data_IF_313104758992
#
_entry.id   IF_313104758992
#
_cell.length_a   1.000
_cell.length_b   1.000
_cell.length_c   1.000
_cell.angle_alpha   90.00
_cell.angle_beta   90.00
_cell.angle_gamma   90.00
#
_symmetry.space_group_name_H-M   'P 1'
#
loop_
_entity.id
_entity.type
_entity.pdbx_description
1 polymer ?
#
# COMPACT_ATOMS: atom_id res chain seq x y z
N UNK A 1 -14.18 13.43 24.96
CA UNK A 1 -13.28 12.82 24.07
C UNK A 1 -14.87 12.07 23.09
N UNK A 2 -15.13 12.64 21.95
CA UNK A 2 -16.25 11.91 21.12
C UNK A 2 -15.08 10.96 20.55
N UNK A 3 -15.44 8.96 20.58
CA UNK A 3 -14.91 9.03 19.84
C UNK A 3 -15.55 8.48 18.61
N UNK A 4 -14.93 9.37 17.55
CA UNK A 4 -15.28 9.37 16.13
C UNK A 4 -15.14 8.17 15.63
N UNK A 5 -16.11 7.41 15.63
CA UNK A 5 -16.04 5.77 14.41
C UNK A 5 -15.32 6.24 13.48
N UNK A 6 -14.33 5.51 13.38
CA UNK A 6 -14.08 5.69 11.49
C UNK A 6 -15.25 4.37 10.87
N UNK A 7 -15.55 5.33 9.57
CA UNK A 7 -16.28 4.20 9.27
C UNK A 7 -15.51 3.42 8.46
N UNK A 8 -15.50 2.39 8.06
CA UNK A 8 -15.17 1.23 7.33
C UNK A 8 -16.20 0.73 6.38
N UNK A 9 -15.62 1.12 4.74
CA UNK A 9 -16.42 0.66 3.94
C UNK A 9 -16.03 -0.86 3.48
N UNK A 10 -17.09 -1.59 3.47
CA UNK A 10 -16.66 -2.74 2.78
C UNK A 10 -17.85 -2.96 1.59
N UNK A 11 -16.86 -3.41 0.18
CA UNK A 11 -17.30 -3.47 -1.01
C UNK A 11 -17.57 -5.15 -1.17
N UNK A 12 -18.42 -5.53 -1.58
CA UNK A 12 -18.67 -7.44 -2.61
C UNK A 12 -18.60 -7.03 -3.11
N UNK A 13 -18.54 -7.73 -4.59
CA UNK A 13 -18.68 -8.21 -5.56
C UNK A 13 -19.38 -9.54 -5.73
N UNK A 14 -20.42 -9.46 -6.30
CA UNK A 14 -20.95 -11.18 -6.28
C UNK A 14 -21.32 -11.35 -7.98
N UNK A 15 -20.65 -12.86 -8.54
CA UNK A 15 -20.97 -13.20 -9.60
C UNK A 15 -21.97 -14.22 -9.37
N UNK A 16 -22.45 -14.51 -9.80
CA UNK A 16 -23.62 -16.03 -10.13
C UNK A 16 -24.80 -15.51 -10.97
N UNK A 17 -25.66 -16.82 -10.92
CA UNK A 17 -26.86 -16.72 -11.82
C UNK A 17 -27.47 -15.36 -11.33
N UNK A 18 -28.03 -14.93 -12.83
CA UNK A 18 -29.41 -13.66 -12.26
C UNK A 18 -30.52 -13.87 -11.41
N UNK A 19 -31.08 -14.91 -11.61
CA UNK A 19 -32.03 -15.35 -10.43
C UNK A 19 -31.54 -15.31 -9.17
N UNK A 20 -30.45 -15.81 -8.62
CA UNK A 20 -29.68 -16.09 -7.62
C UNK A 20 -29.38 -14.65 -7.06
N UNK A 21 -28.76 -14.03 -7.97
CA UNK A 21 -28.24 -12.68 -7.26
C UNK A 21 -29.53 -11.53 -7.35
N UNK A 22 -30.89 -11.59 -7.85
CA UNK A 22 -32.13 -10.80 -7.64
C UNK A 22 -32.49 -11.56 -6.01
N UNK A 23 -32.51 -12.62 -5.55
CA UNK A 23 -32.58 -13.18 -4.67
C UNK A 23 -32.41 -12.07 -3.37
N UNK A 24 -30.97 -12.59 -3.13
CA UNK A 24 -29.93 -11.95 -2.58
C UNK A 24 -30.34 -10.59 -2.12
N UNK A 25 -30.00 -9.76 -3.26
CA UNK A 25 -30.74 -8.59 -3.35
C UNK A 25 -31.64 -7.79 -2.34
N UNK A 26 -33.10 -9.05 -2.90
CA UNK A 26 -34.25 -9.09 -2.53
C UNK A 26 -34.14 -9.50 -0.54
N UNK A 27 -33.23 -10.24 -0.13
CA UNK A 27 -33.06 -11.05 1.21
C UNK A 27 -32.33 -9.96 1.89
N UNK A 28 -31.11 -9.38 1.34
CA UNK A 28 -30.43 -8.65 1.87
C UNK A 28 -30.51 -7.05 2.20
N UNK A 29 -31.35 -6.71 1.26
CA UNK A 29 -31.79 -5.32 1.42
C UNK A 29 -32.60 -4.82 2.42
N UNK A 30 -32.17 -3.69 3.02
CA UNK A 30 -33.01 -3.97 4.82
C UNK A 30 -32.57 -4.28 5.62
N UNK A 31 -31.68 -5.58 5.83
CA UNK A 31 -31.36 -6.10 7.30
C UNK A 31 -29.80 -5.88 7.06
N UNK A 32 -29.01 -6.27 5.69
CA UNK A 32 -27.67 -6.11 5.82
C UNK A 32 -26.99 -4.90 4.93
N UNK A 33 -27.50 -4.58 4.27
CA UNK A 33 -26.90 -3.60 3.04
C UNK A 33 -28.31 -2.73 2.85
N UNK A 34 -28.68 -1.60 2.35
CA UNK A 34 -29.28 -0.71 2.03
C UNK A 34 -29.74 -0.91 0.51
N UNK A 35 -30.85 -0.75 -0.26
CA UNK A 35 -31.31 -1.22 -1.12
C UNK A 35 -30.27 0.00 -2.68
N UNK A 36 -30.00 0.99 -2.21
CA UNK A 36 -29.68 2.21 -2.89
C UNK A 36 -27.90 2.07 -2.77
N UNK A 37 -27.41 0.84 -1.62
CA UNK A 37 -25.84 0.62 -1.76
C UNK A 37 -25.77 -0.92 -2.62
N UNK A 38 -26.90 -1.46 -3.16
CA UNK A 38 -26.79 -2.35 -4.38
C UNK A 38 -26.41 -1.72 -5.63
N UNK A 39 -25.69 -2.08 -6.41
CA UNK A 39 -25.07 -1.36 -7.41
C UNK A 39 -24.99 -2.83 -8.98
N UNK A 40 -25.95 -3.18 -9.75
CA UNK A 40 -25.84 -3.67 -10.82
C UNK A 40 -24.55 -3.61 -11.96
N UNK A 41 -23.73 -4.25 -11.92
CA UNK A 41 -22.71 -4.12 -13.02
C UNK A 41 -23.07 -4.63 -14.11
N UNK A 42 -23.70 -5.86 -14.38
CA UNK A 42 -24.62 -6.88 -15.43
C UNK A 42 -25.40 -7.47 -14.56
N UNK A 43 -26.34 -8.42 -15.92
CA UNK A 43 -26.89 -9.11 -15.02
C UNK A 43 -26.25 -10.33 -14.67
N UNK A 44 -25.01 -10.55 -14.26
CA UNK A 44 -24.64 -11.56 -13.93
C UNK A 44 -23.40 -11.17 -12.32
N UNK A 45 -23.49 -10.38 -12.01
CA UNK A 45 -22.70 -8.99 -11.32
C UNK A 45 -23.45 -7.78 -10.27
N UNK A 46 -23.51 -8.12 -9.32
CA UNK A 46 -24.13 -7.54 -8.14
C UNK A 46 -22.92 -6.50 -7.63
N UNK A 47 -23.14 -5.52 -7.13
CA UNK A 47 -21.91 -5.02 -6.20
C UNK A 47 -22.81 -4.56 -4.99
N UNK A 48 -22.60 -4.84 -4.10
CA UNK A 48 -22.85 -4.72 -2.62
C UNK A 48 -21.77 -3.84 -2.30
N UNK A 49 -22.06 -2.63 -1.65
CA UNK A 49 -21.93 -1.48 -0.64
C UNK A 49 -22.16 -1.58 0.91
N UNK A 50 -21.32 -1.96 1.85
CA UNK A 50 -21.67 -1.96 3.29
C UNK A 50 -21.03 -0.63 3.74
N UNK A 51 -21.77 -0.08 4.83
CA UNK A 51 -20.62 0.90 5.88
C UNK A 51 -21.01 0.02 7.06
N UNK A 52 -19.58 -0.77 7.62
CA UNK A 52 -19.57 -1.08 8.43
C UNK A 52 -19.08 0.09 9.89
N UNK A 53 -19.23 -0.24 11.06
CA UNK A 53 -18.70 -0.13 12.35
C UNK A 53 -17.69 -0.46 12.82
N UNK A 54 -16.44 -0.13 13.41
CA UNK A 54 -15.25 -0.40 13.58
C UNK A 54 -15.72 -1.70 14.87
N UNK A 55 -14.71 -2.75 14.01
CA UNK A 55 -14.71 -4.48 15.12
C UNK A 55 -15.96 -5.35 14.23
N UNK A 56 -16.73 -4.73 12.93
CA UNK A 56 -17.44 -5.76 12.41
C UNK A 56 -16.54 -6.59 11.31
N UNK A 57 -16.16 -7.67 11.08
CA UNK A 57 -15.09 -8.22 10.68
C UNK A 57 -15.99 -8.64 8.88
N UNK A 58 -14.88 -7.55 7.94
CA UNK A 58 -15.43 -7.83 6.68
C UNK A 58 -15.23 -9.61 6.20
N UNK A 59 -14.15 -10.43 6.58
CA UNK A 59 -14.52 -11.83 6.48
C UNK A 59 -16.01 -12.36 7.41
N UNK A 60 -15.73 -11.69 8.34
CA UNK A 60 -17.15 -12.57 8.67
C UNK A 60 -18.73 -12.28 7.78
N UNK A 61 -18.69 -11.44 7.27
CA UNK A 61 -20.13 -11.02 6.29
C UNK A 61 -19.72 -11.94 4.94
N UNK A 62 -18.33 -12.10 4.44
CA UNK A 62 -18.11 -12.69 2.86
C UNK A 62 -18.06 -14.12 3.36
N UNK A 63 -18.11 -14.86 4.75
CA UNK A 63 -18.30 -16.10 5.40
C UNK A 63 -19.61 -16.15 5.24
N UNK A 64 -20.40 -15.78 5.84
CA UNK A 64 -21.78 -16.05 5.68
C UNK A 64 -22.63 -15.74 4.46
N UNK A 65 -22.36 -14.94 4.03
CA UNK A 65 -22.56 -15.26 2.13
C UNK A 65 -22.21 -16.54 1.56
N UNK A 66 -21.12 -16.68 1.72
CA UNK A 66 -20.64 -17.85 0.80
C UNK A 66 -21.07 -19.26 1.69
N UNK A 67 -21.27 -19.19 3.10
CA UNK A 67 -22.01 -20.33 3.59
C UNK A 67 -23.85 -20.35 3.14
N UNK A 68 -23.93 -18.92 3.02
CA UNK A 68 -25.85 -19.38 2.44
C UNK A 68 -25.48 -19.34 0.67
N UNK A 69 -25.10 -18.90 -0.03
CA UNK A 69 -25.14 -18.74 -1.50
C UNK A 69 -23.51 -19.54 -1.98
N UNK A 70 -23.19 -20.61 -2.00
CA UNK A 70 -22.26 -21.36 -2.21
C UNK A 70 -21.92 -21.52 -3.79
N UNK A 71 -22.94 -21.47 -4.53
CA UNK A 71 -23.19 -20.89 -5.88
C UNK A 71 -22.63 -20.05 -6.71
N UNK A 72 -22.27 -18.79 -6.07
CA UNK A 72 -22.24 -17.37 -6.11
C UNK A 72 -20.80 -17.23 -5.65
N UNK A 73 -19.82 -17.00 -6.71
CA UNK A 73 -18.40 -15.89 -6.44
C UNK A 73 -18.92 -14.59 -5.50
N UNK A 74 -17.42 -14.49 -4.78
CA UNK A 74 -17.74 -13.35 -3.74
C UNK A 74 -16.51 -13.07 -3.95
N UNK A 75 -16.35 -12.02 -4.35
CA UNK A 75 -15.01 -10.71 -3.80
C UNK A 75 -15.11 -9.74 -2.82
N UNK A 76 -14.77 -9.40 -1.78
CA UNK A 76 -14.56 -8.72 -0.81
C UNK A 76 -13.44 -7.54 -1.03
N UNK A 77 -13.60 -6.48 -1.00
CA UNK A 77 -13.07 -5.44 -0.36
C UNK A 77 -13.26 -4.91 0.88
N UNK A 78 -12.20 -3.99 1.74
CA UNK A 78 -12.22 -3.14 2.74
C UNK A 78 -11.71 -1.85 3.07
N UNK A 79 -12.06 -1.15 3.06
CA UNK A 79 -11.20 0.24 3.13
C UNK A 79 -11.82 1.32 4.08
N UNK A 80 -10.34 1.68 4.99
CA UNK A 80 -10.04 2.49 5.83
C UNK A 80 -10.07 4.03 5.69
N UNK A 81 -11.36 4.77 6.34
CA UNK A 81 -11.23 5.99 6.08
C UNK A 81 -9.79 6.76 6.68
N UNK A 82 -9.20 6.22 7.14
CA UNK A 82 -8.21 6.60 8.15
C UNK A 82 -6.79 5.81 7.86
N UNK A 83 -7.03 4.71 7.05
CA UNK A 83 -5.55 4.16 6.98
C UNK A 83 -5.93 3.33 4.98
N UNK A 84 -4.43 3.76 4.65
CA UNK A 84 -4.69 3.23 2.99
C UNK A 84 -4.10 1.91 2.71
N UNK A 85 -4.47 1.30 4.02
CA UNK A 85 -4.17 -0.12 3.49
C UNK A 85 -5.13 -1.24 3.26
N UNK A 86 -5.65 -1.42 2.23
CA UNK A 86 -6.86 -2.31 1.90
C UNK A 86 -6.75 -3.74 2.14
N UNK A 87 -7.91 -4.32 2.56
CA UNK A 87 -8.19 -5.87 2.53
C UNK A 87 -8.50 -6.81 1.37
N UNK A 88 -8.06 -7.32 1.03
CA UNK A 88 -9.10 -8.13 -0.42
C UNK A 88 -9.43 -9.85 0.05
N UNK A 89 -10.34 -10.33 -0.16
CA UNK A 89 -10.63 -11.49 0.11
C UNK A 89 -11.80 -11.84 -0.65
N UNK A 90 -11.61 -13.55 -1.58
CA UNK A 90 -12.18 -14.44 -2.16
C UNK A 90 -12.77 -15.51 -1.71
N UNK A 91 -14.23 -15.84 -2.14
CA UNK A 91 -14.70 -16.80 -1.87
C UNK A 91 -15.20 -17.17 -2.99
N UNK A 92 -15.30 -18.73 -2.90
CA UNK A 92 -15.62 -19.54 -4.56
C UNK A 92 -16.14 -20.81 -4.17
N UNK A 93 -17.62 -21.55 -4.68
CA UNK A 93 -18.05 -23.03 -3.82
C UNK A 93 -18.29 -22.97 -2.61
N UNK A 94 -18.60 -22.01 -1.83
CA UNK A 94 -18.51 -21.78 -0.21
C UNK A 94 -17.31 -21.96 1.06
N UNK A 95 -16.17 -21.87 -0.26
CA UNK A 95 -14.70 -21.99 0.33
C UNK A 95 -14.10 -20.15 0.32
N UNK A 96 -13.39 -20.01 1.27
CA UNK A 96 -12.21 -18.97 0.96
C UNK A 96 -11.23 -19.20 0.37
N UNK A 97 -10.86 -18.81 -0.84
CA UNK A 97 -9.75 -19.05 -2.11
C UNK A 97 -8.69 -18.47 -1.44
N UNK A 98 -8.69 -16.76 -1.15
CA UNK A 98 -7.57 -15.91 -0.45
C UNK A 98 -8.01 -15.11 0.44
N UNK A 99 -6.95 -14.63 1.42
CA UNK A 99 -7.32 -13.49 2.02
C UNK A 99 -5.81 -12.79 2.11
N UNK A 100 -5.69 -11.62 1.78
CA UNK A 100 -5.09 -10.50 1.29
C UNK A 100 -4.72 -9.63 2.34
N UNK A 101 -4.16 -9.00 3.24
CA UNK A 101 -4.25 -7.59 4.22
C UNK A 101 -3.16 -6.94 3.43
N UNK A 102 -3.44 -5.80 3.07
CA UNK A 102 -2.24 -5.11 2.41
C UNK A 102 -1.54 -3.85 3.01
N UNK A 103 -0.50 -4.41 3.92
CA UNK A 103 -0.02 -3.45 4.75
C UNK A 103 1.01 -2.48 3.76
N UNK A 104 1.09 -1.46 3.70
CA UNK A 104 2.10 -0.33 2.72
C UNK A 104 2.93 -0.24 3.21
N UNK A 105 4.28 -0.38 2.91
CA UNK A 105 5.50 0.06 3.42
C UNK A 105 6.01 1.53 2.53
N UNK A 106 5.25 1.43 1.44
CA UNK A 106 5.83 2.55 1.02
C UNK A 106 5.05 2.93 -0.13
N UNK A 107 4.56 3.95 -0.78
CA UNK A 107 3.90 4.93 -1.50
C UNK A 107 4.41 6.04 -2.47
N UNK A 108 4.75 6.31 -3.46
CA UNK A 108 4.89 7.51 -3.66
C UNK A 108 4.54 7.70 -5.43
N UNK A 109 4.24 8.74 -6.25
CA UNK A 109 3.41 9.15 -7.18
C UNK A 109 4.54 9.56 -8.59
N UNK A 110 4.48 8.25 -9.49
CA UNK A 110 5.36 8.47 -10.92
C UNK A 110 4.92 9.43 -12.03
N UNK A 111 5.69 10.69 -12.22
CA UNK A 111 5.69 11.34 -13.15
C UNK A 111 5.48 10.53 -14.87
N UNK A 112 3.94 10.42 -14.85
CA UNK A 112 3.77 9.43 -16.60
C UNK A 112 3.93 10.26 -17.58
N UNK A 113 3.35 11.52 -17.16
CA UNK A 113 3.39 12.22 -18.94
C UNK A 113 3.31 14.11 -17.77
N UNK A 114 4.45 15.43 -18.38
CA UNK A 114 3.56 16.56 -17.75
C UNK A 114 2.25 16.85 -18.50
N UNK A 115 1.89 16.32 -19.79
CA UNK A 115 0.90 16.80 -20.91
C UNK A 115 -0.22 16.10 -20.70
N UNK A 116 -0.43 15.01 -19.94
CA UNK A 116 -1.56 14.83 -19.66
C UNK A 116 -2.03 14.35 -18.05
N UNK A 117 -2.92 14.17 -18.22
CA UNK A 117 -3.68 14.21 -16.50
C UNK A 117 -4.27 12.70 -16.53
N UNK A 118 -3.28 12.14 -15.68
CA UNK A 118 -3.38 10.93 -15.27
C UNK A 118 -3.49 10.82 -13.90
N UNK A 119 -5.06 11.13 -13.44
CA UNK A 119 -5.33 10.73 -12.30
C UNK A 119 -4.67 9.94 -11.19
N UNK A 120 -3.54 9.96 -10.26
CA UNK A 120 -3.16 9.09 -9.28
C UNK A 120 -1.97 7.68 -9.86
N UNK A 121 -0.73 7.68 -10.64
CA UNK A 121 -0.68 6.91 -11.43
C UNK A 121 0.82 7.05 -9.67
N UNK A 122 0.29 6.14 -8.95
CA UNK A 122 1.34 5.94 -7.34
C UNK A 122 1.76 4.55 -7.80
N UNK A 123 3.05 4.16 -7.18
CA UNK A 123 3.31 2.95 -6.84
C UNK A 123 3.53 2.71 -5.44
N UNK A 124 2.60 1.80 -5.49
CA UNK A 124 2.57 1.34 -3.55
C UNK A 124 3.55 -0.09 -3.22
N UNK A 125 3.99 -0.11 -2.29
CA UNK A 125 4.90 -1.10 -1.91
C UNK A 125 4.29 -1.33 -1.19
N UNK A 126 4.29 -3.27 -0.99
CA UNK A 126 3.50 -3.90 0.16
C UNK A 126 4.32 -4.87 1.25
N UNK A 127 4.31 -4.93 1.74
CA UNK A 127 4.69 -6.16 2.62
C UNK A 127 3.81 -8.08 1.74
N UNK A 128 5.29 -8.94 1.32
CA UNK A 128 4.71 -9.59 0.39
C UNK A 128 4.47 -10.67 1.21
N UNK A 129 3.38 -10.88 0.89
CA UNK A 129 2.26 -12.65 1.45
C UNK A 129 2.03 -13.61 0.09
N UNK A 130 2.21 -14.52 0.37
CA UNK A 130 1.93 -16.00 -0.61
C UNK A 130 0.49 -15.01 -1.93
N UNK A 131 -1.22 -14.59 -0.88
CA UNK A 131 -2.22 -14.35 -1.19
C UNK A 131 -2.12 -12.75 -2.07
N UNK A 132 -0.92 -11.92 -2.25
CA UNK A 132 -0.80 -10.75 -2.46
C UNK A 132 -1.26 -10.57 -4.10
N UNK A 133 -0.06 -11.28 -4.91
CA UNK A 133 -0.42 -11.10 -6.23
C UNK A 133 -1.89 -11.96 -6.63
N UNK A 134 -2.29 -12.84 -6.05
CA UNK A 134 -3.49 -13.05 -6.81
C UNK A 134 -4.69 -11.94 -6.70
N UNK A 135 -4.53 -11.45 -5.30
CA UNK A 135 -5.79 -10.23 -5.07
C UNK A 135 -5.26 -8.88 -5.58
N UNK A 136 -4.13 -8.75 -5.76
CA UNK A 136 -3.49 -6.95 -6.54
C UNK A 136 -4.23 -7.56 -8.35
N UNK A 137 -4.23 -8.89 -8.79
CA UNK A 137 -4.09 -9.19 -10.15
C UNK A 137 -5.62 -9.05 -10.61
N UNK A 138 -6.51 -9.33 -9.49
CA UNK A 138 -8.23 -9.95 -9.52
C UNK A 138 -8.74 -8.13 -8.94
N UNK A 139 -8.27 -7.43 -8.19
CA UNK A 139 -8.80 -6.39 -7.44
C UNK A 139 -8.10 -5.07 -7.85
N UNK A 140 -7.37 -4.91 -8.85
CA UNK A 140 -6.37 -3.97 -9.69
C UNK A 140 -5.64 -4.34 -10.45
N UNK A 141 -6.72 -4.90 -11.54
CA UNK A 141 -6.07 -5.67 -12.51
C UNK A 141 -5.17 -4.38 -13.44
N UNK A 142 -5.49 -3.11 -13.54
CA UNK A 142 -4.48 -2.26 -13.93
C UNK A 142 -2.92 -1.34 -13.47
N UNK A 143 -2.97 -2.15 -11.64
CA UNK A 143 -1.61 -2.31 -11.11
C UNK A 143 -0.36 -2.99 -11.74
N UNK A 144 0.41 -2.48 -12.30
CA UNK A 144 1.62 -3.23 -12.60
C UNK A 144 2.55 -1.87 -12.72
N UNK A 145 3.69 -2.50 -11.92
CA UNK A 145 4.66 -1.31 -12.26
C UNK A 145 6.21 -1.88 -13.27
N UNK A 146 6.04 -2.72 -13.83
CA UNK A 146 6.77 -2.97 -15.03
C UNK A 146 6.62 -1.67 -16.48
N UNK A 147 5.56 -1.02 -16.45
CA UNK A 147 5.53 -0.22 -17.30
C UNK A 147 6.84 1.22 -16.94
N UNK A 148 6.98 1.25 -15.95
CA UNK A 148 7.84 1.95 -15.18
C UNK A 148 9.06 1.81 -15.63
N UNK A 149 9.71 0.76 -16.39
CA UNK A 149 10.87 0.39 -16.60
C UNK A 149 11.53 1.63 -18.17
N UNK A 150 10.29 2.37 -18.27
CA UNK A 150 10.62 3.18 -19.76
C UNK A 150 11.14 4.27 -19.47
N UNK A 151 10.64 4.74 -17.96
CA UNK A 151 11.43 5.90 -16.89
C UNK A 151 13.05 6.15 -17.43
N UNK A 152 14.04 7.05 -17.54
CA UNK A 152 14.95 7.15 -17.46
C UNK A 152 15.28 7.22 -15.76
N UNK A 153 16.39 6.71 -15.48
CA UNK A 153 16.79 7.18 -14.09
C UNK A 153 18.25 7.42 -14.05
N UNK A 154 18.90 7.63 -12.62
CA UNK A 154 20.33 7.97 -12.76
C UNK A 154 20.78 7.09 -13.08
N UNK A 155 20.98 5.84 -13.03
CA UNK A 155 21.49 4.95 -13.61
C UNK A 155 20.98 3.71 -15.00
N UNK A 156 21.72 3.15 -15.76
CA UNK A 156 21.36 2.32 -16.78
C UNK A 156 19.88 1.23 -15.86
N UNK A 157 18.74 0.96 -16.31
CA UNK A 157 17.96 -0.12 -15.75
C UNK A 157 17.47 0.66 -14.16
N UNK A 158 17.78 1.62 -13.26
CA UNK A 158 17.15 2.07 -12.55
C UNK A 158 16.34 3.33 -12.87
N UNK A 159 15.17 3.36 -12.27
CA UNK A 159 14.38 4.74 -12.34
C UNK A 159 14.12 5.14 -10.97
N UNK A 160 13.74 6.73 -11.40
CA UNK A 160 13.85 7.68 -9.81
C UNK A 160 12.65 8.54 -9.78
N UNK A 161 11.66 8.22 -8.91
CA UNK A 161 11.04 9.79 -8.24
C UNK A 161 11.17 10.51 -7.07
N UNK A 162 10.43 11.08 -7.05
CA UNK A 162 10.65 12.26 -5.79
C UNK A 162 9.42 12.54 -5.38
N UNK A 163 8.98 12.97 -4.38
CA UNK A 163 7.75 13.82 -3.57
C UNK A 163 8.22 15.08 -3.12
N UNK A 164 9.33 15.23 -3.18
CA UNK A 164 9.74 16.55 -2.30
C UNK A 164 10.25 16.31 -1.05
N UNK A 165 10.27 14.86 -0.38
CA UNK A 165 10.37 14.55 0.95
C UNK A 165 11.21 13.36 0.78
N UNK A 166 10.54 12.39 0.21
CA UNK A 166 11.59 10.98 0.16
C UNK A 166 11.91 10.89 -1.14
N UNK A 167 12.84 10.58 -1.57
CA UNK A 167 13.03 10.28 -3.33
C UNK A 167 13.39 8.49 -2.95
N UNK A 168 12.86 7.60 -3.82
CA UNK A 168 12.89 6.61 -4.33
C UNK A 168 13.48 5.83 -5.63
N UNK A 169 14.50 5.53 -6.07
CA UNK A 169 15.14 4.59 -6.83
C UNK A 169 14.71 3.24 -6.80
N UNK A 170 14.52 2.96 -8.06
CA UNK A 170 13.56 1.59 -8.01
C UNK A 170 14.12 0.94 -9.33
N UNK A 171 14.75 -0.49 -9.42
CA UNK A 171 15.14 -1.26 -10.23
C UNK A 171 14.25 -2.24 -10.42
N UNK A 172 13.26 -2.18 -10.81
CA UNK A 172 12.35 -3.18 -11.62
C UNK A 172 12.51 -4.48 -11.64
N UNK A 173 11.31 -5.15 -11.33
CA UNK A 173 11.91 -7.02 -11.51
C UNK A 173 12.42 -7.20 -13.07
N UNK A 174 13.54 -8.40 -13.10
CA UNK A 174 14.12 -8.67 -14.18
C UNK A 174 13.09 -8.90 -15.61
N UNK A 175 12.66 -9.88 -15.20
CA UNK A 175 11.06 -10.38 -15.67
C UNK A 175 9.57 -9.79 -15.63
N UNK A 176 8.68 -10.68 -16.27
CA UNK A 176 7.32 -10.38 -15.40
C UNK A 176 6.74 -11.16 -14.03
N UNK A 177 7.38 -12.47 -13.94
CA UNK A 177 7.11 -13.31 -13.12
C UNK A 177 8.79 -13.14 -12.18
N UNK A 178 9.87 -12.33 -12.18
CA UNK A 178 10.78 -12.23 -11.57
C UNK A 178 10.25 -11.54 -9.46
N UNK A 179 10.82 -11.77 -8.94
CA UNK A 179 10.71 -11.39 -7.86
C UNK A 179 12.28 -10.78 -7.39
N UNK A 180 12.99 -10.40 -7.87
CA UNK A 180 14.28 -10.03 -7.86
C UNK A 180 14.76 -8.19 -8.41
N UNK A 181 13.44 -7.61 -8.45
CA UNK A 181 13.11 -6.37 -8.21
C UNK A 181 13.94 -5.11 -6.67
N UNK A 182 14.91 -4.03 -7.11
CA UNK A 182 14.92 -3.88 -5.54
C UNK A 182 14.54 -1.88 -5.64
N UNK A 183 14.91 -1.42 -4.80
CA UNK A 183 14.14 -0.28 -4.30
C UNK A 183 15.23 0.48 -2.78
N UNK A 184 15.68 1.56 -3.56
CA UNK A 184 16.02 2.31 -1.51
C UNK A 184 14.98 3.53 -1.76
N UNK A 185 14.68 4.09 -0.95
CA UNK A 185 14.14 4.63 -0.28
C UNK A 185 14.95 5.86 0.25
N UNK A 186 15.22 6.82 -0.02
CA UNK A 186 16.21 8.06 0.35
C UNK A 186 15.00 9.01 0.87
N UNK A 187 15.38 9.32 2.47
CA UNK A 187 15.35 11.10 2.71
C UNK A 187 15.70 11.47 3.28
N UNK A 188 16.31 12.63 2.08
CA UNK A 188 17.58 13.30 2.18
C UNK A 188 17.74 14.18 3.87
N UNK A 189 15.97 15.04 4.04
CA UNK A 189 16.16 16.01 5.11
C UNK A 189 16.53 15.36 6.02
N UNK A 190 16.46 14.20 6.41
CA UNK A 190 16.72 13.77 7.75
C UNK A 190 17.83 11.96 7.86
N UNK A 191 18.01 12.22 6.74
CA UNK A 191 19.29 11.06 6.22
C UNK A 191 18.96 10.14 6.98
N UNK A 192 18.18 9.42 6.22
CA UNK A 192 17.92 8.23 6.79
C UNK A 192 16.90 7.53 5.16
N UNK A 193 17.70 6.11 5.09
CA UNK A 193 17.51 4.98 3.99
C UNK A 193 16.88 3.85 4.46
N UNK A 194 16.87 3.33 2.90
CA UNK A 194 15.58 2.13 3.39
C UNK A 194 16.24 1.38 2.07
N UNK A 195 16.48 -0.15 2.44
CA UNK A 195 16.55 -0.94 1.24
C UNK A 195 15.61 -2.47 0.70
N UNK A 196 14.60 -2.01 -0.10
CA UNK A 196 13.81 -2.68 0.12
C UNK A 196 14.78 -4.18 -1.33
N UNK A 197 14.12 -5.12 -1.03
CA UNK A 197 14.14 -5.95 -1.46
C UNK A 197 13.38 -7.33 -2.13
N UNK A 198 13.75 -7.89 -3.21
CA UNK A 198 13.06 -9.06 -3.89
C UNK A 198 11.15 -8.10 -3.81
N UNK A 199 11.29 -6.93 -4.94
CA UNK A 199 10.40 -6.22 -5.21
C UNK A 199 9.70 -7.22 -6.55
N UNK A 200 8.14 -7.18 -6.72
CA UNK A 200 7.40 -8.00 -7.63
C UNK A 200 6.98 -6.87 -8.75
N UNK A 201 6.37 -7.32 -9.79
CA UNK A 201 5.71 -6.27 -10.76
C UNK A 201 4.20 -5.90 -9.86
N UNK A 202 4.00 -6.55 -8.66
CA UNK A 202 2.74 -5.98 -7.54
C UNK A 202 3.22 -5.38 -6.88
N UNK A 203 4.35 -4.87 -6.58
CA UNK A 203 5.09 -4.31 -5.85
C UNK A 203 5.08 -4.76 -4.16
N UNK A 204 4.98 -6.23 -4.13
CA UNK A 204 5.34 -6.87 -3.22
C UNK A 204 6.53 -6.97 -2.46
N UNK A 205 7.11 -6.31 -1.40
CA UNK A 205 8.53 -6.50 -1.22
C UNK A 205 8.34 -7.47 -0.16
N UNK A 206 9.60 -8.41 -0.28
CA UNK A 206 10.06 -9.88 0.44
C UNK A 206 10.90 -9.35 1.85
N UNK A 207 11.64 -8.06 2.22
CA UNK A 207 12.26 -7.50 3.03
C UNK A 207 12.93 -6.22 2.82
N UNK A 208 12.67 -5.34 3.66
CA UNK A 208 13.31 -4.11 3.63
C UNK A 208 14.14 -3.84 4.81
N UNK A 209 15.19 -2.92 5.13
CA UNK A 209 16.18 -2.92 5.74
C UNK A 209 16.59 -1.25 5.66
N UNK A 210 16.36 -0.42 6.90
CA UNK A 210 17.00 0.57 7.21
C UNK A 210 18.59 0.40 6.98
N UNK A 211 19.58 0.97 5.84
CA UNK A 211 21.00 0.99 6.20
C UNK A 211 21.27 2.18 6.19
N UNK A 212 22.84 2.79 6.15
CA UNK A 212 22.89 3.64 5.67
C UNK A 212 23.37 3.34 4.21
N UNK A 213 23.12 5.03 3.93
CA UNK A 213 23.53 5.15 2.36
C UNK A 213 25.17 4.59 1.68
N UNK A 214 26.01 4.55 2.35
CA UNK A 214 27.34 3.78 2.11
C UNK A 214 27.31 2.46 1.72
N UNK A 215 26.83 1.75 2.98
CA UNK A 215 26.30 0.61 2.89
C UNK A 215 25.44 0.07 1.57
N UNK A 216 24.20 0.45 1.59
CA UNK A 216 23.48 0.46 0.01
C UNK A 216 24.36 1.03 -1.23
N UNK A 217 25.05 2.00 -1.16
CA UNK A 217 25.79 1.99 -2.37
C UNK A 217 27.33 1.18 -2.58
N UNK A 218 27.49 0.17 -1.43
CA UNK A 218 27.94 -1.23 -2.01
C UNK A 218 27.48 -2.54 -2.14
N UNK A 219 26.26 -2.42 -1.84
CA UNK A 219 25.64 -3.57 -2.71
C UNK A 219 24.70 -3.08 -3.77
N UNK A 220 24.99 -2.16 -4.42
CA UNK A 220 24.34 -1.49 -5.32
C UNK A 220 25.16 -0.07 -6.19
N UNK A 221 26.65 -0.87 -6.67
CA UNK A 221 27.79 0.41 -7.13
C UNK A 221 27.22 1.32 -7.60
N UNK A 222 26.41 1.17 -8.68
CA UNK A 222 25.99 1.83 -9.50
C UNK A 222 25.00 3.30 -8.95
N UNK A 223 24.55 2.77 -7.90
CA UNK A 223 24.24 4.72 -7.25
C UNK A 223 24.58 5.20 -6.25
N UNK A 224 25.48 4.69 -6.18
CA UNK A 224 27.03 4.77 -5.01
C UNK A 224 27.26 6.84 -5.07
N UNK A 225 27.04 7.12 -6.66
CA UNK A 225 27.84 8.40 -7.02
C UNK A 225 26.25 9.36 -6.27
N UNK A 226 24.83 8.54 -6.89
CA UNK A 226 23.90 9.44 -6.83
C UNK A 226 23.44 9.39 -5.05
N UNK A 227 23.70 8.53 -4.96
CA UNK A 227 23.43 8.37 -3.63
C UNK A 227 24.03 9.51 -2.45
N UNK A 228 25.63 9.68 -2.86
CA UNK A 228 26.18 10.70 -2.34
C UNK A 228 25.79 12.42 -2.69
N UNK A 229 25.67 12.13 -4.13
CA UNK A 229 25.35 13.71 -4.69
C UNK A 229 23.77 14.15 -3.83
N UNK A 230 22.47 13.12 -3.83
CA UNK A 230 21.40 13.27 -2.79
C UNK A 230 21.40 13.88 -1.29
N UNK A 231 22.48 12.89 -0.85
CA UNK A 231 23.07 13.30 0.66
C UNK A 231 23.73 14.60 0.70
N UNK A 232 24.69 15.11 0.17
CA UNK A 232 25.78 16.31 0.08
C UNK A 232 24.22 17.68 -0.56
N UNK A 233 23.19 17.46 -1.44
CA UNK A 233 22.50 18.65 -1.81
C UNK A 233 21.79 18.88 -0.33
N UNK A 234 21.17 17.93 0.32
CA UNK A 234 20.60 18.32 1.45
C UNK A 234 21.01 18.21 2.76
N UNK A 235 22.64 18.84 2.40
CA UNK A 235 23.56 18.82 3.67
C UNK A 235 22.78 20.03 4.63
N UNK A 236 22.91 21.14 4.62
CA UNK A 236 22.46 22.45 4.88
C UNK A 236 21.18 22.33 6.11
N UNK A 237 20.41 21.40 5.24
CA UNK A 237 18.65 21.54 5.93
C UNK A 237 18.96 20.24 6.96
N UNK A 238 19.69 19.17 6.58
CA UNK A 238 20.14 18.22 7.63
C UNK A 238 21.29 18.84 9.24
N UNK A 239 22.02 19.82 8.38
CA UNK A 239 22.70 20.41 9.58
C UNK A 239 21.70 21.12 10.76
N UNK A 240 20.34 22.11 10.20
CA UNK A 240 19.18 22.80 10.66
C UNK A 240 18.43 22.18 11.45
N UNK A 241 18.07 20.78 11.31
CA UNK A 241 17.17 20.41 11.73
C UNK A 241 18.22 19.43 12.88
N UNK A 242 19.51 19.01 12.80
CA UNK A 242 20.17 18.40 14.17
C UNK A 242 20.00 19.50 14.68
N UNK A 243 20.34 20.52 14.50
CA UNK A 243 20.62 21.56 15.85
C UNK A 243 19.50 21.89 16.45
N UNK A 244 18.01 22.31 15.58
CA UNK A 244 16.85 22.42 15.99
C UNK A 244 16.76 21.12 17.07
N UNK A 245 16.86 19.45 16.61
CA UNK A 245 16.93 18.94 17.96
C UNK A 245 17.73 18.41 18.58
N UNK A 246 18.49 19.41 18.89
CA UNK A 246 19.37 19.25 19.88
C UNK A 246 18.78 20.62 20.71
N UNK A 247 18.42 21.44 20.54
CA UNK A 247 18.02 22.42 21.45
C UNK A 247 16.82 22.07 21.89
N UNK A 248 15.72 21.08 21.29
CA UNK A 248 14.28 20.63 21.71
C UNK A 248 14.81 19.46 22.77
N UNK A 249 15.77 18.36 22.70
CA UNK A 249 16.58 17.46 23.51
C UNK A 249 16.61 18.57 24.80
N UNK A 250 17.26 19.86 24.58
CA UNK A 250 18.04 20.22 25.72
C UNK A 250 16.96 20.99 26.53
N UNK A 251 15.63 21.74 25.73
CA UNK A 251 14.20 21.47 26.59
C UNK A 251 13.79 20.88 27.21
N UNK A 252 13.24 19.93 26.06
CA UNK A 252 12.53 18.45 27.39
C UNK A 252 12.97 18.01 28.17
N UNK A 253 14.24 17.98 28.57
CA UNK A 253 15.07 17.84 29.31
C UNK A 253 15.13 18.54 30.53
N UNK A 254 15.06 19.64 30.34
CA UNK A 254 14.91 20.66 31.52
C UNK A 254 13.55 20.76 32.04
N UNK A 255 12.63 20.59 30.95
CA UNK A 255 11.34 20.28 31.55
C UNK A 255 10.99 18.96 31.90
N UNK A 256 11.69 18.04 32.15
CA UNK A 256 11.16 16.42 32.70
C UNK A 256 10.73 15.56 31.55
N UNK A 257 10.43 16.06 30.65
CA UNK A 257 9.56 15.50 29.24
C UNK A 257 10.28 14.49 28.36
N UNK A 258 11.56 13.72 29.18
CA UNK A 258 12.37 12.91 28.16
C UNK A 258 11.33 11.85 27.13
N UNK A 259 10.55 11.59 27.93
CA UNK A 259 9.90 10.26 27.34
C UNK A 259 9.23 10.52 26.23
N UNK A 260 9.11 11.66 25.48
CA UNK A 260 8.56 12.04 24.63
C UNK A 260 9.06 12.11 23.50
N UNK A 261 10.43 11.90 23.28
CA UNK A 261 11.19 11.97 22.22
C UNK A 261 11.44 10.31 21.44
N UNK A 262 10.55 9.61 21.93
CA UNK A 262 10.27 7.99 21.31
C UNK A 262 9.42 8.09 19.91
N UNK A 263 8.50 9.26 20.63
CA UNK A 263 7.42 9.61 19.33
C UNK A 263 8.16 10.09 17.97
N UNK A 264 9.28 10.74 17.74
CA UNK A 264 9.78 10.70 16.65
C UNK A 264 11.01 9.96 15.71
N UNK A 265 10.93 8.96 16.99
CA UNK A 265 11.86 7.30 16.47
C UNK A 265 11.09 6.32 15.94
N UNK A 266 9.46 6.53 16.18
CA UNK A 266 8.56 5.27 16.19
C UNK A 266 8.31 5.44 14.57
N UNK A 267 9.09 4.32 13.99
CA UNK A 267 8.76 3.29 12.81
C UNK A 267 8.45 1.76 13.26
N UNK A 268 7.19 1.77 13.94
CA UNK A 268 7.43 0.33 14.34
C UNK A 268 7.36 -0.82 13.67
N UNK A 269 7.68 -0.47 12.35
CA UNK A 269 7.41 -1.91 11.18
C UNK A 269 9.12 -1.81 11.11
N UNK A 270 9.78 -1.31 11.52
CA UNK A 270 11.24 -1.65 10.89
C UNK A 270 11.73 -2.95 11.93
N UNK A 271 12.08 -4.31 11.13
CA UNK A 271 13.32 -5.31 11.65
C UNK A 271 14.27 -5.32 11.06
#
# INVERSE_FOLDING_TARGET
MFSVATSVTTVFTLTGPQDRLRQIAEERAYRTCAADQMTWEDDTTLVMTLENGIGTPFLHHGDGLSDEYPDVSIRGMEYFDCFDDPSFAKWQGGQLVYEAELITVFSILFPTDPSRDWAGCSASFWHRSQPLSAAIAENCPDFDLMPLRQLAGPAPGWVQTSDGFATLFLRLPSTHDAQDGLGVIFYPGIGRSTLLTGIDRFGGVARFRRQAYGQIGAQCPELRAVLRDCWKAEEKKRRKARQERRVLKRKASKEGKASLFHLFDTDPWVV
#
